data_IF_799242961443
#
_entry.id   IF_799242961443
#
_cell.length_a   1.000
_cell.length_b   1.000
_cell.length_c   1.000
_cell.angle_alpha   90.00
_cell.angle_beta   90.00
_cell.angle_gamma   90.00
#
_symmetry.space_group_name_H-M   'P 1'
#
loop_
_entity.id
_entity.type
_entity.pdbx_description
1 polymer ?
#
# COMPACT_ATOMS: atom_id res chain seq x y z
N UNK A 1 -9.90 -25.02 -18.11
CA UNK A 1 -10.14 -24.16 -19.26
C UNK A 1 -11.15 -22.53 -19.17
N UNK A 2 -10.62 -21.91 -17.72
CA UNK A 2 -10.97 -20.86 -16.78
C UNK A 2 -10.71 -19.83 -17.89
N UNK A 3 -9.26 -20.04 -19.05
CA UNK A 3 -8.98 -19.08 -19.14
C UNK A 3 -9.74 -18.79 -20.89
N UNK A 4 -10.67 -19.99 -21.36
CA UNK A 4 -11.21 -19.76 -22.57
C UNK A 4 -12.61 -18.93 -22.78
N UNK A 5 -13.49 -18.65 -21.24
CA UNK A 5 -14.12 -17.46 -21.06
C UNK A 5 -13.78 -16.28 -22.03
N UNK A 6 -14.87 -15.25 -21.91
CA UNK A 6 -14.86 -14.56 -22.68
C UNK A 6 -14.84 -13.12 -21.50
N UNK A 7 -13.64 -12.53 -20.98
CA UNK A 7 -13.47 -11.90 -20.57
C UNK A 7 -11.61 -11.35 -20.69
N UNK A 8 -11.56 -10.35 -20.25
CA UNK A 8 -10.47 -9.38 -20.45
C UNK A 8 -9.57 -9.39 -19.60
N UNK A 9 -10.04 -9.39 -18.02
CA UNK A 9 -9.12 -8.91 -16.92
C UNK A 9 -9.27 -10.13 -15.77
N UNK A 10 -8.58 -10.09 -15.56
CA UNK A 10 -8.42 -11.21 -13.78
C UNK A 10 -8.29 -10.69 -12.73
N UNK A 11 -8.90 -10.72 -11.97
CA UNK A 11 -8.69 -10.19 -10.43
C UNK A 11 -8.40 -11.04 -9.56
N UNK A 12 -6.95 -11.06 -8.33
CA UNK A 12 -6.00 -12.44 -8.31
C UNK A 12 -6.12 -11.92 -6.87
N UNK A 13 -6.99 -12.30 -5.92
CA UNK A 13 -7.04 -11.91 -4.27
C UNK A 13 -6.75 -13.82 -3.36
N UNK A 14 -5.91 -14.44 -4.03
CA UNK A 14 -5.15 -15.64 -3.42
C UNK A 14 -4.22 -14.84 -2.49
N UNK A 15 -3.46 -16.32 -1.28
CA UNK A 15 -2.17 -15.88 -0.53
C UNK A 15 -1.07 -15.56 -1.26
N UNK A 16 -0.55 -14.07 -0.71
CA UNK A 16 0.17 -13.66 -1.47
C UNK A 16 1.61 -14.45 -2.03
N UNK A 17 1.84 -15.59 -1.51
CA UNK A 17 2.82 -16.79 -2.29
C UNK A 17 2.35 -17.21 -3.80
N UNK A 18 1.16 -16.95 -3.50
CA UNK A 18 0.25 -17.63 -5.17
C UNK A 18 0.08 -16.70 -6.09
N UNK A 19 -0.01 -15.62 -5.66
CA UNK A 19 0.81 -14.01 -6.94
C UNK A 19 0.98 -14.32 -7.96
N UNK A 20 2.66 -14.40 -7.65
CA UNK A 20 3.31 -14.63 -8.97
C UNK A 20 2.98 -15.51 -9.98
N UNK A 21 2.95 -16.82 -9.74
CA UNK A 21 2.41 -18.12 -10.47
C UNK A 21 1.09 -17.74 -11.09
N UNK A 22 -0.20 -17.24 -10.80
CA UNK A 22 -1.54 -17.11 -11.26
C UNK A 22 -1.00 -15.92 -12.06
N UNK A 23 -0.67 -15.08 -11.24
CA UNK A 23 -0.21 -13.97 -12.46
C UNK A 23 -0.06 -14.23 -13.63
N UNK A 24 1.11 -14.77 -13.88
CA UNK A 24 1.98 -15.48 -14.58
C UNK A 24 1.27 -15.97 -15.81
N UNK A 25 0.47 -16.91 -15.50
CA UNK A 25 -0.28 -17.43 -16.31
C UNK A 25 -1.79 -17.18 -16.75
N UNK A 26 -2.18 -16.01 -15.83
CA UNK A 26 -2.87 -15.34 -16.41
C UNK A 26 -2.75 -13.96 -17.77
N UNK A 27 -1.46 -13.75 -17.44
CA UNK A 27 -0.74 -13.12 -18.47
C UNK A 27 -0.16 -13.55 -19.81
N UNK A 28 0.24 -14.61 -19.46
CA UNK A 28 0.16 -15.56 -20.79
C UNK A 28 -0.88 -16.07 -21.57
N UNK A 29 -1.59 -15.96 -21.43
CA UNK A 29 -3.05 -16.09 -21.94
C UNK A 29 -3.75 -15.06 -22.43
N UNK A 30 -3.09 -13.73 -22.16
CA UNK A 30 -3.36 -12.83 -22.86
C UNK A 30 -4.58 -11.91 -22.07
N UNK A 31 -4.63 -12.33 -20.51
CA UNK A 31 -5.71 -10.97 -19.95
C UNK A 31 -4.92 -10.23 -18.94
N UNK A 32 -5.56 -8.90 -18.72
CA UNK A 32 -5.30 -8.17 -18.44
C UNK A 32 -5.26 -8.74 -16.64
N UNK A 33 -4.43 -8.64 -15.76
CA UNK A 33 -4.39 -8.41 -14.14
C UNK A 33 -4.41 -7.65 -13.15
N UNK A 34 -5.33 -7.23 -12.36
CA UNK A 34 -5.12 -7.01 -11.01
C UNK A 34 -4.84 -7.90 -9.99
N UNK A 35 -3.97 -7.60 -9.36
CA UNK A 35 -3.02 -8.19 -8.40
C UNK A 35 -3.18 -8.01 -7.20
N UNK A 36 -3.88 -8.70 -5.95
CA UNK A 36 -3.54 -8.17 -4.12
C UNK A 36 -2.51 -7.66 -4.26
N UNK A 37 -2.81 -6.56 -3.03
CA UNK A 37 -1.13 -6.40 -2.31
C UNK A 37 -1.44 -6.96 -1.31
N UNK A 38 0.48 -7.45 -0.95
CA UNK A 38 1.36 -7.38 -1.76
C UNK A 38 1.37 -8.02 -3.44
N UNK A 39 1.43 -7.44 -3.80
CA UNK A 39 1.35 -7.97 -5.94
C UNK A 39 2.44 -9.35 -5.71
N UNK A 40 3.90 -9.21 -5.15
CA UNK A 40 4.35 -10.43 -5.25
C UNK A 40 5.39 -10.41 -3.79
N UNK A 41 6.31 -11.36 -3.87
CA UNK A 41 6.93 -11.46 -2.41
C UNK A 41 8.19 -11.63 -2.46
N UNK A 42 8.86 -11.00 -3.86
CA UNK A 42 10.47 -10.67 -4.50
C UNK A 42 10.03 -9.84 -5.41
N UNK A 43 10.68 -8.88 -5.28
CA UNK A 43 11.48 -7.64 -6.47
C UNK A 43 11.53 -8.57 -7.83
N UNK A 44 11.98 -9.68 -8.28
CA UNK A 44 12.70 -10.32 -9.15
C UNK A 44 11.43 -10.74 -9.65
N UNK A 45 10.21 -11.64 -8.96
CA UNK A 45 8.91 -11.72 -9.79
C UNK A 45 8.02 -10.91 -10.17
N UNK A 46 8.15 -9.62 -9.52
CA UNK A 46 7.69 -8.42 -10.58
C UNK A 46 8.02 -8.15 -11.50
N UNK A 47 9.42 -7.98 -11.73
CA UNK A 47 10.33 -8.00 -12.99
C UNK A 47 9.80 -8.52 -14.04
N UNK A 48 9.71 -9.60 -13.80
CA UNK A 48 9.41 -10.75 -14.50
C UNK A 48 7.20 -10.57 -14.73
N UNK A 49 7.08 -10.75 -14.46
CA UNK A 49 5.61 -10.33 -14.15
C UNK A 49 5.15 -9.07 -15.51
N UNK A 50 6.02 -8.08 -15.52
CA UNK A 50 6.00 -7.13 -16.13
C UNK A 50 6.25 -7.17 -17.34
N UNK A 51 7.70 -7.93 -17.61
CA UNK A 51 8.17 -8.17 -18.99
C UNK A 51 6.72 -9.29 -19.81
N UNK A 52 6.70 -10.19 -18.84
CA UNK A 52 5.29 -11.14 -19.18
C UNK A 52 3.91 -10.28 -19.92
N UNK A 53 3.65 -9.17 -19.23
CA UNK A 53 2.75 -8.37 -19.33
C UNK A 53 2.75 -7.74 -20.86
N UNK A 54 4.50 -6.92 -21.12
CA UNK A 54 4.86 -6.80 -22.17
C UNK A 54 4.69 -7.30 -23.28
N UNK A 55 5.04 -8.40 -23.19
CA UNK A 55 5.43 -9.71 -24.37
C UNK A 55 4.25 -9.80 -24.76
N UNK A 56 2.80 -10.13 -24.21
CA UNK A 56 1.65 -10.54 -24.17
C UNK A 56 0.60 -9.26 -24.73
N UNK A 57 0.95 -7.76 -24.92
CA UNK A 57 0.80 -6.82 -24.78
C UNK A 57 -0.58 -6.43 -23.72
N UNK A 58 -0.67 -7.19 -22.38
CA UNK A 58 -1.30 -7.00 -21.11
C UNK A 58 -1.33 -6.15 -20.13
N UNK A 59 -2.14 -5.26 -19.25
CA UNK A 59 -1.71 -4.88 -18.56
C UNK A 59 -1.08 -5.50 -17.15
N UNK A 60 -0.89 -4.98 -16.18
CA UNK A 60 -0.59 -5.71 -14.93
C UNK A 60 -0.28 -4.70 -13.74
N UNK A 61 -1.30 -4.60 -12.82
CA UNK A 61 -1.62 -3.85 -11.73
C UNK A 61 -1.51 -4.15 -10.00
N UNK A 62 -0.97 -3.90 -9.53
CA UNK A 62 -0.96 -4.01 -7.71
C UNK A 62 -2.01 -3.10 -7.53
N UNK A 63 -2.76 -3.84 -6.32
CA UNK A 63 -4.20 -3.27 -5.87
C UNK A 63 -4.09 -2.78 -4.73
N UNK A 64 -3.46 -1.34 -4.68
CA UNK A 64 -2.58 -0.28 -3.79
C UNK A 64 -3.77 0.34 -3.48
N UNK A 65 -4.82 -0.18 -3.26
CA UNK A 65 -6.21 1.02 -2.77
C UNK A 65 -5.51 2.46 -2.54
N UNK A 66 -5.23 2.56 -1.71
CA UNK A 66 -5.17 4.12 -1.12
C UNK A 66 -4.03 4.56 -2.04
N UNK A 67 -3.01 4.34 -2.86
CA UNK A 67 -2.25 5.01 -3.41
C UNK A 67 -3.18 5.52 -4.42
N UNK A 68 -4.03 5.12 -5.15
CA UNK A 68 -5.06 5.65 -5.85
C UNK A 68 -6.03 6.55 -5.30
N UNK A 69 -6.54 6.89 -4.31
CA UNK A 69 -6.88 7.67 -3.63
C UNK A 69 -6.90 9.64 -4.21
N UNK A 70 -8.11 10.02 -4.22
CA UNK A 70 -7.95 11.69 -4.54
C UNK A 70 -7.58 12.30 -3.12
N UNK A 71 -7.60 11.69 -2.46
CA UNK A 71 -7.15 12.26 -1.31
C UNK A 71 -5.96 12.83 -1.04
N UNK A 72 -4.54 11.84 -1.40
CA UNK A 72 -3.42 11.48 -1.81
C UNK A 72 -3.19 13.01 -2.95
N UNK A 73 -3.70 13.41 -3.84
CA UNK A 73 -3.73 14.26 -4.89
C UNK A 73 -3.88 15.57 -4.06
N UNK A 74 -5.00 15.63 -3.78
CA UNK A 74 -5.30 16.70 -2.60
C UNK A 74 -3.91 17.25 -1.58
N UNK A 75 -3.73 16.18 -0.69
CA UNK A 75 -2.39 16.10 -0.07
C UNK A 75 -1.32 16.41 -0.88
N UNK A 76 -1.08 16.18 -2.31
CA UNK A 76 -0.06 16.30 -2.27
C UNK A 76 0.16 17.84 -2.99
N UNK A 77 -0.99 18.62 -3.75
CA UNK A 77 -0.88 19.81 -4.03
C UNK A 77 -1.15 20.99 -2.95
N UNK A 78 -1.45 20.60 -1.83
CA UNK A 78 -1.05 21.51 -0.87
C UNK A 78 0.52 21.56 -0.26
N UNK A 79 0.90 20.31 -0.47
CA UNK A 79 2.41 20.17 -0.04
C UNK A 79 2.89 21.12 -0.90
N UNK A 80 2.50 21.00 -2.20
CA UNK A 80 3.69 21.14 -3.52
C UNK A 80 4.59 22.45 -3.42
N UNK A 81 4.36 23.36 -2.16
CA UNK A 81 4.74 24.57 -1.82
C UNK A 81 5.67 24.72 -0.68
N UNK A 82 5.54 23.67 0.20
CA UNK A 82 5.68 23.03 1.92
C UNK A 82 7.20 22.35 1.72
N UNK A 83 8.30 23.23 2.38
CA UNK A 83 9.23 22.73 2.85
C UNK A 83 8.98 21.22 3.71
N UNK A 84 9.06 19.88 3.20
CA UNK A 84 8.98 18.66 4.34
C UNK A 84 10.53 18.25 4.81
N UNK A 85 9.74 18.19 6.77
CA UNK A 85 10.72 17.94 7.43
C UNK A 85 11.14 16.48 8.31
N UNK A 86 9.97 15.88 7.50
CA UNK A 86 9.54 14.52 8.04
C UNK A 86 8.05 13.28 8.22
N UNK A 87 7.79 12.55 8.52
CA UNK A 87 6.17 12.08 7.94
C UNK A 87 6.56 11.56 9.37
N UNK A 88 5.39 10.78 9.92
CA UNK A 88 4.81 9.49 10.76
C UNK A 88 3.72 8.86 10.68
N UNK A 89 4.19 7.69 9.53
CA UNK A 89 3.29 6.85 9.21
C UNK A 89 2.90 5.36 9.70
N UNK A 90 1.61 5.29 10.59
CA UNK A 90 1.30 3.62 10.95
C UNK A 90 0.08 3.62 11.20
N UNK A 91 0.18 1.95 10.81
CA UNK A 91 -0.95 1.28 10.63
C UNK A 91 -1.01 0.15 11.12
N UNK A 92 -1.45 -0.09 12.32
CA UNK A 92 -1.78 -0.82 13.74
C UNK A 92 -2.61 -1.13 14.17
N UNK A 93 -3.50 -2.40 13.39
CA UNK A 93 -5.00 -3.07 13.84
C UNK A 93 -4.20 -4.54 14.41
N UNK A 94 -5.06 -4.63 15.47
CA UNK A 94 -4.83 -5.77 16.55
C UNK A 94 -6.08 -7.36 15.57
N UNK A 95 -5.15 -8.31 14.61
CA UNK A 95 -5.88 -8.71 13.97
C UNK A 95 -6.88 -9.71 14.41
N UNK A 96 -8.03 -10.10 13.73
CA UNK A 96 -8.92 -11.30 14.39
C UNK A 96 -8.60 -12.36 14.40
N UNK A 97 -7.03 -12.68 13.86
CA UNK A 97 -6.80 -14.29 13.44
C UNK A 97 -5.72 -14.22 14.90
N UNK A 98 -5.42 -13.07 15.85
CA UNK A 98 -4.35 -13.22 16.76
C UNK A 98 -4.59 -14.26 18.06
N UNK A 99 -6.34 -14.41 17.86
CA UNK A 99 -6.73 -15.79 19.40
C UNK A 99 -6.21 -16.97 18.32
N UNK A 100 -6.62 -17.34 17.33
CA UNK A 100 -6.06 -18.26 16.46
C UNK A 100 -4.44 -18.80 16.65
N UNK A 101 -4.16 -17.80 16.59
CA UNK A 101 -2.16 -17.89 17.03
C UNK A 101 -1.89 -18.37 18.19
N UNK A 102 -2.68 -17.43 18.85
CA UNK A 102 -2.02 -18.10 20.60
C UNK A 102 -3.08 -19.15 21.39
N UNK A 103 -3.88 -19.77 20.86
CA UNK A 103 -4.24 -21.19 19.99
C UNK A 103 -3.28 -21.98 19.61
N UNK A 104 -2.70 -21.98 19.01
CA UNK A 104 -1.53 -22.72 18.32
C UNK A 104 -1.57 -22.95 17.12
N UNK A 105 -2.76 -22.39 16.55
CA UNK A 105 -2.89 -22.44 14.81
C UNK A 105 -1.93 -21.54 14.31
N UNK A 106 -1.97 -21.57 12.66
CA UNK A 106 -1.10 -20.95 12.47
C UNK A 106 -2.07 -20.47 10.99
N UNK A 107 -2.58 -18.92 11.00
CA UNK A 107 -3.56 -18.50 10.36
C UNK A 107 -2.71 -18.29 8.83
N UNK A 108 -3.27 -17.74 7.73
CA UNK A 108 -2.37 -17.60 6.46
C UNK A 108 -1.69 -16.06 6.66
N UNK A 109 -1.93 -15.03 7.50
CA UNK A 109 -1.73 -13.89 7.53
C UNK A 109 -0.26 -14.21 8.77
N UNK A 110 -0.21 -14.76 9.32
CA UNK A 110 1.15 -15.31 9.99
C UNK A 110 1.86 -16.65 9.97
N UNK A 111 1.62 -17.12 8.68
CA UNK A 111 2.44 -18.19 7.62
C UNK A 111 3.73 -17.65 7.00
N UNK A 112 4.80 -18.18 7.06
CA UNK A 112 5.85 -18.20 6.28
C UNK A 112 5.76 -18.39 4.53
N UNK A 113 4.53 -20.00 4.89
CA UNK A 113 4.46 -20.22 3.75
C UNK A 113 3.41 -19.79 2.57
N UNK A 114 2.64 -18.34 3.01
CA UNK A 114 1.56 -17.21 2.51
C UNK A 114 2.72 -16.18 2.39
N UNK A 115 3.67 -16.04 2.80
CA UNK A 115 4.57 -14.74 2.90
C UNK A 115 3.49 -13.64 3.44
N UNK A 116 3.09 -13.78 4.74
CA UNK A 116 2.19 -13.12 5.97
C UNK A 116 3.54 -12.37 6.50
N UNK A 117 2.05 -11.49 7.63
CA UNK A 117 3.15 -10.32 8.16
C UNK A 117 2.33 -9.11 8.74
N UNK A 118 3.05 -8.36 9.92
CA UNK A 118 2.43 -7.00 9.94
C UNK A 118 3.29 -5.92 8.50
N UNK A 119 4.16 -6.27 8.15
CA UNK A 119 4.30 -5.04 7.03
C UNK A 119 3.97 -5.31 5.87
N UNK A 120 3.69 -6.60 5.35
CA UNK A 120 3.33 -7.15 4.07
C UNK A 120 1.38 -7.15 4.17
N UNK A 121 0.85 -7.04 5.16
CA UNK A 121 -0.73 -6.75 5.07
C UNK A 121 -0.84 -5.28 5.47
N UNK A 122 -0.46 -4.63 6.96
CA UNK A 122 -0.85 -3.37 6.76
C UNK A 122 0.64 -2.33 6.67
N UNK A 123 0.95 -2.31 7.12
CA UNK A 123 2.70 -1.53 6.73
C UNK A 123 3.28 -1.16 5.22
N UNK A 124 2.36 -2.11 4.23
CA UNK A 124 1.85 -1.79 2.91
C UNK A 124 1.78 -0.51 2.46
N UNK A 125 0.74 -0.33 3.48
CA UNK A 125 -0.21 0.87 3.08
C UNK A 125 0.29 2.34 3.75
N UNK A 126 1.26 2.43 4.44
CA UNK A 126 2.20 3.42 4.89
C UNK A 126 3.11 3.52 4.01
N UNK A 127 3.89 2.82 3.13
CA UNK A 127 4.94 2.18 1.91
C UNK A 127 4.17 3.05 1.00
N UNK A 128 3.04 2.71 0.39
CA UNK A 128 2.17 3.32 -0.77
C UNK A 128 2.03 4.68 -0.45
N UNK A 129 1.45 4.96 0.77
CA UNK A 129 1.44 6.34 1.27
C UNK A 129 3.12 7.29 1.03
N UNK A 130 3.71 7.00 2.00
CA UNK A 130 5.16 7.88 1.18
C UNK A 130 5.51 7.55 -0.41
N UNK A 131 5.48 6.77 -0.77
CA UNK A 131 5.94 6.63 -2.30
C UNK A 131 5.00 7.32 -3.25
N UNK A 132 4.00 7.58 -2.68
CA UNK A 132 2.45 8.71 -3.67
C UNK A 132 3.07 9.60 -3.38
N UNK A 133 3.03 10.41 -1.95
CA UNK A 133 3.60 11.83 -1.11
C UNK A 133 4.87 12.32 -2.15
N UNK A 134 6.09 11.62 -1.56
CA UNK A 134 7.41 11.95 -1.97
C UNK A 134 8.39 11.38 -2.93
N UNK A 135 7.62 10.08 -3.41
CA UNK A 135 8.22 9.17 -4.28
C UNK A 135 9.24 8.78 -3.70
N UNK A 136 9.98 7.78 -4.51
CA UNK A 136 11.04 6.36 -3.80
C UNK A 136 11.57 6.75 -2.91
N UNK A 137 11.41 6.58 -1.96
CA UNK A 137 13.12 6.64 -0.87
C UNK A 137 14.58 6.43 -1.15
N UNK A 138 15.64 6.94 -1.04
CA UNK A 138 16.79 6.56 -1.32
C UNK A 138 17.26 5.43 -0.09
N UNK A 139 16.76 5.37 1.40
CA UNK A 139 16.92 4.35 1.66
C UNK A 139 16.51 3.65 2.08
N UNK A 140 16.28 2.26 3.26
CA UNK A 140 14.35 1.40 3.54
C UNK A 140 15.18 0.77 4.56
N UNK A 141 14.84 0.95 6.19
CA UNK A 141 15.08 -0.18 7.26
C UNK A 141 13.89 -0.69 7.76
N UNK A 142 13.90 -1.49 8.63
CA UNK A 142 12.63 -2.22 9.11
C UNK A 142 13.39 -3.15 10.12
N UNK A 143 12.67 -2.94 11.40
CA UNK A 143 13.15 -3.61 12.71
C UNK A 143 11.86 -4.23 13.17
N UNK A 144 11.40 -5.54 13.54
CA UNK A 144 10.28 -6.26 13.39
C UNK A 144 10.41 -7.55 14.92
N UNK A 145 9.51 -7.37 15.65
CA UNK A 145 9.13 -8.27 16.41
C UNK A 145 8.52 -9.25 15.69
N UNK A 146 9.02 -10.59 15.79
CA UNK A 146 9.10 -11.73 14.82
C UNK A 146 8.42 -13.07 15.72
N UNK A 147 7.90 -13.98 14.92
CA UNK A 147 7.91 -14.97 15.23
C UNK A 147 8.74 -15.79 15.00
N UNK A 148 8.78 -17.10 15.72
CA UNK A 148 9.49 -18.00 15.30
C UNK A 148 9.67 -18.81 13.79
N UNK A 149 8.99 -18.53 13.20
CA UNK A 149 8.87 -18.97 11.45
C UNK A 149 9.18 -17.46 10.77
N UNK A 150 9.41 -16.52 11.20
CA UNK A 150 10.27 -14.82 11.11
C UNK A 150 9.57 -14.32 10.63
N UNK A 151 8.05 -14.63 10.44
CA UNK A 151 6.83 -13.48 10.12
C UNK A 151 6.57 -12.54 11.72
N UNK A 152 6.87 -10.95 11.10
CA UNK A 152 6.28 -10.42 11.76
C UNK A 152 5.00 -9.89 12.45
N UNK A 153 5.44 -9.67 13.55
CA UNK A 153 4.04 -9.66 14.32
C UNK A 153 3.82 -7.85 14.69
N UNK A 154 4.90 -6.52 14.85
CA UNK A 154 4.81 -5.41 14.42
C UNK A 154 6.24 -5.32 14.40
N UNK A 155 6.46 -4.00 13.62
CA UNK A 155 7.81 -3.36 13.33
C UNK A 155 7.37 -2.10 13.01
N UNK A 156 9.04 -1.42 13.21
CA UNK A 156 9.02 0.09 13.17
C UNK A 156 9.96 0.27 12.00
N UNK A 157 10.17 1.07 10.77
CA UNK A 157 10.97 1.39 9.76
C UNK A 157 11.42 2.82 9.68
N UNK A 158 12.53 2.84 8.82
CA UNK A 158 12.62 4.35 8.60
C UNK A 158 12.86 4.18 7.09
N UNK A 159 12.14 5.64 5.86
CA UNK A 159 12.25 5.59 4.99
C UNK A 159 13.50 6.76 4.85
N UNK A 160 14.61 6.50 4.10
CA UNK A 160 15.11 8.18 3.93
C UNK A 160 15.08 8.51 3.11
N UNK A 161 15.06 10.03 2.52
CA UNK A 161 15.01 10.75 1.50
C UNK A 161 16.39 11.63 1.65
N UNK A 162 16.64 12.70 1.14
CA UNK A 162 17.60 13.34 0.77
C UNK A 162 17.96 14.18 1.78
N UNK A 163 16.61 14.66 2.66
CA UNK A 163 16.71 16.01 3.32
C UNK A 163 15.76 15.60 4.69
N UNK A 164 14.99 14.52 4.43
CA UNK A 164 14.31 13.99 5.73
C UNK A 164 14.23 12.28 5.66
N UNK A 165 13.23 11.66 7.03
CA UNK A 165 13.35 10.69 6.72
C UNK A 165 11.42 10.47 7.29
N UNK A 166 10.54 9.45 7.04
CA UNK A 166 9.91 8.80 7.05
C UNK A 166 9.62 7.83 7.81
N UNK A 167 8.82 7.77 9.35
CA UNK A 167 8.90 6.62 10.11
C UNK A 167 7.66 6.32 9.72
N UNK A 168 7.40 4.96 9.64
CA UNK A 168 6.67 3.91 9.95
C UNK A 168 6.42 2.56 10.84
N UNK A 169 4.99 2.38 10.59
CA UNK A 169 4.85 1.58 12.33
C UNK A 169 3.97 0.13 11.33
N UNK A 170 3.90 -0.69 11.42
CA UNK A 170 2.81 -1.59 11.53
C UNK A 170 2.88 -2.86 12.66
N UNK A 171 1.52 -3.41 12.41
CA UNK A 171 1.20 -4.06 13.68
C UNK A 171 0.12 -4.88 13.33
N UNK A 172 0.61 -6.18 14.05
CA UNK A 172 -1.19 -6.90 14.04
C UNK A 172 -1.40 -8.05 15.07
N UNK A 173 -0.46 -7.57 16.30
CA UNK A 173 -0.36 -7.69 17.95
C UNK A 173 -0.83 -6.59 18.59
N UNK A 174 -0.75 -5.56 18.36
CA UNK A 174 -1.16 -3.76 18.69
C UNK A 174 -2.32 -3.07 17.81
N UNK A 175 -3.10 -2.37 18.62
CA UNK A 175 -3.68 -1.52 18.02
C UNK A 175 -3.16 0.12 17.92
N UNK A 176 -2.78 0.64 17.52
CA UNK A 176 -2.10 2.27 17.01
C UNK A 176 -3.64 2.86 16.74
N UNK A 177 -4.07 3.94 17.99
CA UNK A 177 -4.59 5.05 17.88
C UNK A 177 -4.10 6.69 17.76
N UNK A 178 -2.99 6.51 17.18
CA UNK A 178 -1.91 7.94 16.82
C UNK A 178 -2.49 8.25 15.24
N UNK A 179 -2.52 9.38 15.11
CA UNK A 179 -2.87 9.81 13.70
C UNK A 179 -1.49 9.46 13.14
N UNK A 180 -1.57 10.06 11.70
CA UNK A 180 -0.77 10.08 11.23
C UNK A 180 0.01 11.51 10.66
N UNK A 181 1.25 12.02 10.31
CA UNK A 181 1.21 13.58 10.64
C UNK A 181 2.70 13.64 9.91
N UNK A 182 2.71 14.78 9.04
CA UNK A 182 3.52 15.41 8.15
C UNK A 182 3.64 16.60 8.69
N UNK A 183 5.24 16.66 9.15
CA UNK A 183 6.08 17.89 9.18
C UNK A 183 6.29 18.78 7.70
N UNK A 184 5.78 20.15 8.30
CA UNK A 184 7.00 21.16 7.50
C UNK A 184 7.08 22.17 8.09
N UNK A 185 8.34 23.28 7.34
CA UNK A 185 8.27 24.26 8.30
C UNK A 185 7.61 25.46 8.37
N UNK A 186 6.19 25.20 8.23
CA UNK A 186 4.92 25.98 8.20
C UNK A 186 4.28 25.33 9.28
N UNK A 187 4.18 24.31 9.51
CA UNK A 187 2.73 23.63 10.85
C UNK A 187 3.31 21.99 10.51
N UNK A 188 2.55 21.34 10.71
CA UNK A 188 2.02 19.79 10.73
C UNK A 188 0.51 19.53 10.13
N UNK A 189 0.54 18.12 8.89
CA UNK A 189 -0.15 18.05 8.49
C UNK A 189 -0.99 16.54 9.26
N UNK A 190 -2.03 16.39 9.91
CA UNK A 190 -2.24 15.42 10.54
C UNK A 190 -3.00 14.72 9.50
N UNK A 191 -3.35 13.51 9.79
CA UNK A 191 -4.28 12.84 9.00
C UNK A 191 -4.76 11.84 9.78
N UNK A 192 -6.28 11.59 9.62
CA UNK A 192 -6.51 10.38 10.46
C UNK A 192 -6.38 9.20 10.36
N UNK A 193 -6.20 8.54 9.49
CA UNK A 193 -5.12 7.29 9.02
C UNK A 193 -4.42 7.15 7.84
N UNK A 194 -4.01 6.57 7.50
CA UNK A 194 -3.09 6.14 6.02
C UNK A 194 -3.84 5.71 5.12
N UNK A 195 -3.99 4.21 5.47
CA UNK A 195 -4.93 3.04 4.81
C UNK A 195 -6.24 3.62 4.13
N UNK A 196 -6.69 4.94 4.17
CA UNK A 196 -8.00 5.18 3.72
C UNK A 196 -8.22 7.13 4.76
N UNK A 197 -7.21 7.48 4.05
CA UNK A 197 -7.84 9.50 4.73
C UNK A 197 -9.11 10.23 4.34
N UNK A 198 -9.84 10.24 5.14
CA UNK A 198 -11.29 10.97 5.48
C UNK A 198 -10.93 12.03 5.97
N UNK A 199 -10.08 12.54 6.56
CA UNK A 199 -9.36 13.95 7.06
C UNK A 199 -8.12 14.54 7.07
N UNK A 200 -8.00 15.47 6.90
CA UNK A 200 -6.55 15.94 6.92
C UNK A 200 -6.64 17.40 6.99
N UNK A 201 -5.78 17.94 8.33
CA UNK A 201 -5.97 18.73 8.79
C UNK A 201 -4.80 19.50 8.95
N UNK A 202 -4.22 20.76 8.71
CA UNK A 202 -2.93 21.51 8.56
C UNK A 202 -3.10 22.10 9.72
N UNK A 203 -2.60 22.64 10.92
CA UNK A 203 -2.01 23.47 12.35
C UNK A 203 -0.72 24.30 12.07
N UNK A 204 -0.46 25.28 11.79
CA UNK A 204 0.43 26.46 11.99
C UNK A 204 0.57 26.09 12.98
N UNK A 205 1.92 26.82 13.13
CA UNK A 205 2.85 27.05 14.37
C UNK A 205 1.94 28.20 15.56
N UNK A 206 1.49 28.77 15.01
CA UNK A 206 0.33 29.76 16.14
C UNK A 206 -0.98 29.14 16.72
N UNK A 207 -1.30 27.78 15.98
CA UNK A 207 -2.44 26.69 16.45
C UNK A 207 -4.00 27.28 15.38
N UNK A 208 -3.39 28.16 13.85
CA UNK A 208 -4.46 28.18 13.44
C UNK A 208 -4.74 26.72 12.31
N UNK A 209 -5.62 26.17 12.33
CA UNK A 209 -6.14 24.64 11.67
C UNK A 209 -6.88 25.13 10.08
N UNK A 210 -6.31 24.78 9.62
CA UNK A 210 -7.18 24.61 7.98
C UNK A 210 -7.47 23.45 7.52
N UNK A 211 -8.85 22.49 7.59
CA UNK A 211 -9.33 21.36 6.93
C UNK A 211 -8.88 21.41 5.33
N UNK A 212 -8.03 20.23 5.16
CA UNK A 212 -8.35 19.79 3.67
C UNK A 212 -9.77 19.59 2.75
N UNK A 213 -9.77 19.61 1.98
CA UNK A 213 -11.20 19.70 1.11
C UNK A 213 -11.12 17.83 0.58
N UNK A 214 -11.34 16.79 1.80
CA UNK A 214 -11.54 15.52 1.20
C UNK A 214 -12.52 14.88 0.58
N UNK A 215 -12.49 14.76 -0.46
CA UNK A 215 -13.70 13.80 -0.38
C UNK A 215 -13.32 12.34 -0.73
N UNK A 216 -14.45 11.60 -0.39
CA UNK A 216 -14.66 10.53 -0.17
C UNK A 216 -15.93 9.72 -1.29
N UNK A 217 -14.90 8.54 -1.94
CA UNK A 217 -15.61 7.87 -2.86
C UNK A 217 -16.79 7.34 -2.26
N UNK A 218 -17.13 6.61 -3.28
CA UNK A 218 -18.71 5.99 -2.65
C UNK A 218 -18.47 4.35 -1.88
N UNK A 219 -17.06 4.20 -2.65
CA UNK A 219 -16.61 2.76 -2.20
C UNK A 219 -15.24 2.83 -2.25
N UNK A 220 -14.39 2.43 -1.11
CA UNK A 220 -13.30 2.74 -1.18
C UNK A 220 -12.29 2.12 -1.93
N UNK A 221 -12.23 1.35 -2.82
CA UNK A 221 -12.19 0.88 -4.05
C UNK A 221 -12.48 1.27 -5.62
N UNK A 222 -13.75 2.13 -5.88
CA UNK A 222 -14.25 3.36 -6.53
C UNK A 222 -13.15 4.09 -7.37
N UNK A 223 -12.02 4.52 -6.95
CA UNK A 223 -11.13 4.98 -7.75
C UNK A 223 -10.22 4.52 -7.91
N UNK A 224 -9.48 3.42 -7.37
CA UNK A 224 -8.46 2.13 -7.75
C UNK A 224 -9.25 1.75 -8.98
N UNK A 225 -10.25 0.88 -9.04
CA UNK A 225 -10.64 0.67 -10.15
C UNK A 225 -11.01 1.67 -11.60
N UNK A 226 -11.45 2.85 -11.47
CA UNK A 226 -11.90 3.56 -12.31
C UNK A 226 -10.13 3.87 -13.10
N UNK A 227 -8.67 4.13 -11.95
CA UNK A 227 -7.70 4.58 -12.74
C UNK A 227 -7.45 3.04 -13.27
N UNK A 228 -7.70 1.97 -13.38
CA UNK A 228 -6.84 0.35 -13.86
C UNK A 228 -8.21 0.41 -15.34
N UNK A 229 -8.97 0.95 -15.19
CA UNK A 229 -10.09 0.68 -16.25
C UNK A 229 -9.58 2.35 -17.26
N UNK A 230 -9.66 3.18 -17.07
CA UNK A 230 -8.77 4.07 -17.81
C UNK A 230 -7.77 3.72 -18.34
N UNK A 231 -6.56 3.56 -17.77
CA UNK A 231 -5.66 3.21 -18.38
C UNK A 231 -5.62 1.80 -19.73
N UNK A 232 -6.29 0.69 -19.00
CA UNK A 232 -7.04 0.13 -20.13
C UNK A 232 -7.40 0.30 -21.15
N UNK A 233 -8.33 1.24 -21.28
CA UNK A 233 -9.14 1.66 -22.20
C UNK A 233 -8.30 2.86 -23.27
N UNK A 234 -7.49 3.53 -22.17
CA UNK A 234 -6.46 4.74 -23.50
C UNK A 234 -5.12 3.63 -23.78
N UNK A 235 -5.34 2.41 -23.46
CA UNK A 235 -3.86 2.05 -23.72
C UNK A 235 -2.65 2.22 -23.09
N UNK A 236 -2.89 3.33 -21.96
CA UNK A 236 -1.90 4.07 -21.08
C UNK A 236 -0.83 3.72 -20.24
N UNK A 237 0.00 3.71 -20.60
CA UNK A 237 1.08 2.58 -19.58
C UNK A 237 2.30 3.47 -18.87
N UNK A 238 1.56 4.74 -18.85
CA UNK A 238 2.61 6.08 -17.60
C UNK A 238 2.84 5.50 -16.27
N UNK A 239 2.07 5.14 -15.77
CA UNK A 239 1.70 4.76 -13.75
C UNK A 239 2.87 4.26 -13.61
#
# INVERSE_FOLDING_TARGET
DFFKDSFDVVYIASPNSLHFSQAKIALSAGKHVILEKPAVTQPQEWQELVQTAKDNKCFIFEAARNYHEDAFATIKDFLADKQILGADFNYAKYSSKMPNLLAGDTPNVFSDRFAGGALMDLGIYTLYAAVRLFGKPTHATYQAQKLDNSIDLNGDGILSYPNYQVHIKAGKNITSNLPCEIYTTDGTLTLDTIEHVSSAIFTDHQGNEVQLPIQQAPHTMTEEVAAFANMIKQADRTL
#
